data_IF_547278832407
#
_entry.id   IF_547278832407
#
_cell.length_a   1.000
_cell.length_b   1.000
_cell.length_c   1.000
_cell.angle_alpha   90.00
_cell.angle_beta   90.00
_cell.angle_gamma   90.00
#
_symmetry.space_group_name_H-M   'P 1'
#
loop_
_entity.id
_entity.type
_entity.pdbx_description
1 polymer ?
#
# COMPACT_ATOMS: atom_id res chain seq x y z
N UNK A 1 -59.63 36.97 48.54
CA UNK A 1 -59.14 35.39 48.03
C UNK A 1 -59.09 35.17 46.49
N UNK A 2 -59.91 36.14 45.60
CA UNK A 2 -59.50 35.48 44.14
C UNK A 2 -58.02 36.18 44.18
N UNK A 3 -57.24 37.63 44.26
CA UNK A 3 -56.18 38.22 43.74
C UNK A 3 -55.41 37.17 44.07
N UNK A 4 -55.12 35.95 45.50
CA UNK A 4 -53.78 35.39 45.05
C UNK A 4 -54.49 34.03 44.12
N UNK A 5 -56.09 33.78 44.42
CA UNK A 5 -56.20 32.34 43.25
C UNK A 5 -55.14 33.11 41.33
N UNK A 6 -55.39 34.28 41.09
CA UNK A 6 -54.88 34.60 40.11
C UNK A 6 -53.67 34.75 40.04
N UNK A 7 -53.15 35.26 40.84
CA UNK A 7 -51.69 35.33 41.33
C UNK A 7 -50.90 33.95 40.87
N UNK A 8 -51.41 32.82 41.68
CA UNK A 8 -51.22 31.51 41.63
C UNK A 8 -51.35 30.86 40.29
N UNK A 9 -52.29 31.31 39.68
CA UNK A 9 -52.58 30.80 38.33
C UNK A 9 -51.69 31.44 37.18
N UNK A 10 -51.55 32.41 37.19
CA UNK A 10 -50.33 33.22 36.12
C UNK A 10 -48.96 32.69 36.36
N UNK A 11 -48.86 32.64 37.98
CA UNK A 11 -47.27 31.38 38.09
C UNK A 11 -47.22 30.45 37.48
N UNK A 12 -48.59 29.36 37.81
CA UNK A 12 -47.92 28.55 37.32
C UNK A 12 -48.50 28.42 35.47
N UNK A 13 -49.03 29.37 34.99
CA UNK A 13 -48.84 29.63 33.58
C UNK A 13 -47.35 30.03 32.92
N UNK A 14 -46.96 30.55 34.12
CA UNK A 14 -45.24 30.74 33.08
C UNK A 14 -44.36 29.93 33.41
N UNK A 15 -44.56 29.18 34.70
CA UNK A 15 -44.22 27.78 35.03
C UNK A 15 -43.72 26.66 33.98
N UNK A 16 -45.90 26.61 32.61
CA UNK A 16 -45.76 25.59 32.33
C UNK A 16 -45.53 25.78 30.81
N UNK A 17 -45.37 28.01 30.94
CA UNK A 17 -44.77 27.98 29.62
C UNK A 17 -43.08 27.72 29.34
N UNK A 18 -42.71 28.35 30.65
CA UNK A 18 -40.95 27.75 30.29
C UNK A 18 -40.63 26.63 30.24
N UNK A 19 -41.14 25.47 30.46
CA UNK A 19 -41.28 24.05 30.61
C UNK A 19 -41.94 23.65 28.97
N UNK A 20 -42.71 24.22 28.53
CA UNK A 20 -42.47 24.41 26.96
C UNK A 20 -42.02 24.68 26.24
N UNK A 21 -41.38 26.27 26.10
CA UNK A 21 -40.25 26.50 25.06
C UNK A 21 -39.12 25.65 25.47
N UNK A 22 -38.88 25.49 26.75
CA UNK A 22 -37.58 24.05 26.89
C UNK A 22 -37.81 22.79 26.16
N UNK A 23 -38.85 22.37 26.14
CA UNK A 23 -38.80 21.30 24.99
C UNK A 23 -38.75 21.64 23.47
N UNK A 24 -40.03 22.52 23.23
CA UNK A 24 -39.78 23.23 22.09
C UNK A 24 -38.17 22.89 21.39
N UNK A 25 -37.32 24.02 22.31
CA UNK A 25 -35.83 24.20 21.82
C UNK A 25 -35.05 22.64 21.72
N UNK A 26 -35.59 21.47 22.89
CA UNK A 26 -34.78 20.74 22.33
C UNK A 26 -35.20 19.62 21.29
N UNK A 27 -36.44 20.07 21.13
CA UNK A 27 -37.14 19.17 19.86
C UNK A 27 -36.24 19.75 18.73
N UNK A 28 -35.96 21.10 18.43
CA UNK A 28 -35.79 21.88 17.51
C UNK A 28 -34.48 21.43 17.34
N UNK A 29 -33.62 21.23 18.41
CA UNK A 29 -32.10 20.85 18.54
C UNK A 29 -31.87 19.62 17.89
N UNK A 30 -32.19 18.78 18.08
CA UNK A 30 -32.53 17.09 17.92
C UNK A 30 -32.89 17.02 16.41
N UNK A 31 -33.84 17.68 15.97
CA UNK A 31 -33.96 17.88 14.58
C UNK A 31 -33.25 17.94 13.62
N UNK A 32 -32.42 19.41 13.87
CA UNK A 32 -31.48 20.09 13.05
C UNK A 32 -30.15 19.09 13.15
N UNK A 33 -29.71 18.24 14.30
CA UNK A 33 -28.77 17.74 14.15
C UNK A 33 -28.80 16.59 13.07
N UNK A 34 -30.12 15.68 13.21
CA UNK A 34 -30.23 14.39 12.40
C UNK A 34 -30.37 15.21 11.00
N UNK A 35 -30.86 16.05 10.69
CA UNK A 35 -31.00 16.76 9.26
C UNK A 35 -29.04 16.96 8.76
N UNK A 36 -28.89 17.60 9.70
CA UNK A 36 -27.46 17.54 9.25
C UNK A 36 -26.34 16.29 9.61
N UNK A 37 -26.61 15.20 10.18
CA UNK A 37 -26.20 14.44 9.71
C UNK A 37 -26.56 13.38 8.03
N UNK A 38 -28.01 13.45 7.95
CA UNK A 38 -28.39 12.94 6.91
C UNK A 38 -27.76 13.91 5.60
N UNK A 39 -27.49 14.87 5.73
CA UNK A 39 -26.95 15.78 4.36
C UNK A 39 -25.56 15.55 4.69
N UNK A 40 -24.57 15.00 5.31
CA UNK A 40 -23.50 14.87 5.72
C UNK A 40 -23.25 13.55 5.55
N UNK A 41 -23.83 12.64 5.44
CA UNK A 41 -24.10 10.97 4.88
C UNK A 41 -24.51 11.31 3.32
N UNK A 42 -25.25 11.62 2.73
CA UNK A 42 -25.96 11.72 1.40
C UNK A 42 -24.38 12.47 0.56
N UNK A 43 -23.36 13.52 1.27
CA UNK A 43 -22.22 13.88 0.35
C UNK A 43 -21.62 13.03 0.66
N UNK A 44 -21.24 12.26 1.71
CA UNK A 44 -20.06 10.88 1.83
C UNK A 44 -20.60 9.97 0.76
N UNK A 45 -21.50 9.59 0.70
CA UNK A 45 -21.90 8.95 -0.07
C UNK A 45 -21.64 8.75 -1.57
N UNK A 46 -21.99 10.07 -1.77
CA UNK A 46 -21.71 10.85 -3.28
C UNK A 46 -20.13 10.53 -3.81
N UNK A 47 -19.81 10.82 -2.34
CA UNK A 47 -17.92 11.00 -2.69
C UNK A 47 -17.48 9.70 -2.69
N UNK A 48 -18.30 8.45 -2.24
CA UNK A 48 -17.24 7.17 -2.30
C UNK A 48 -18.13 6.28 -3.39
N UNK A 49 -19.12 6.60 -3.90
CA UNK A 49 -19.48 6.59 -5.50
C UNK A 49 -18.59 6.81 -6.29
N UNK A 50 -18.53 8.58 -6.07
CA UNK A 50 -17.15 8.80 -7.04
C UNK A 50 -15.68 8.39 -7.30
N UNK A 51 -15.10 8.26 -5.79
CA UNK A 51 -14.06 7.54 -5.66
C UNK A 51 -13.91 6.17 -6.07
N UNK A 52 -15.33 5.32 -6.43
CA UNK A 52 -15.27 4.26 -6.48
C UNK A 52 -15.29 3.90 -7.79
N UNK A 53 -16.88 4.30 -8.11
CA UNK A 53 -17.22 4.20 -9.47
C UNK A 53 -17.18 4.63 -10.83
N UNK A 54 -15.94 6.04 -10.79
CA UNK A 54 -15.49 6.67 -12.03
C UNK A 54 -14.05 6.49 -11.78
N UNK A 55 -13.19 6.22 -13.06
CA UNK A 55 -12.40 6.30 -13.24
C UNK A 55 -11.26 7.69 -13.33
N UNK A 56 -12.10 8.58 -13.20
CA UNK A 56 -11.41 10.20 -13.16
C UNK A 56 -11.01 10.69 -14.69
N UNK A 57 -9.99 11.67 -14.61
CA UNK A 57 -9.88 12.25 -16.21
C UNK A 57 -8.66 12.84 -16.06
N UNK A 58 -7.64 12.38 -16.56
CA UNK A 58 -7.97 11.39 -17.87
C UNK A 58 -7.97 10.08 -16.95
N UNK A 59 -8.60 8.97 -17.75
CA UNK A 59 -8.94 7.90 -17.48
C UNK A 59 -7.91 6.64 -17.23
N UNK A 60 -6.59 7.42 -17.51
CA UNK A 60 -5.30 6.76 -17.43
C UNK A 60 -4.55 6.98 -16.63
N UNK A 61 -4.74 8.17 -16.15
CA UNK A 61 -3.90 8.47 -14.82
C UNK A 61 -2.97 8.03 -14.30
N UNK A 62 -3.53 6.46 -13.78
CA UNK A 62 -2.73 5.89 -12.85
C UNK A 62 -1.43 5.30 -13.89
N UNK A 63 -1.59 4.56 -14.35
CA UNK A 63 -0.51 3.67 -15.12
C UNK A 63 0.48 5.13 -16.24
N UNK A 64 -0.32 6.15 -16.68
CA UNK A 64 0.18 7.05 -17.15
C UNK A 64 1.06 7.94 -16.44
N UNK A 65 2.45 7.44 -16.33
CA UNK A 65 3.62 8.83 -15.74
C UNK A 65 4.16 9.93 -16.37
N UNK A 66 3.24 10.02 -17.62
CA UNK A 66 3.22 11.54 -18.36
C UNK A 66 2.41 12.29 -17.25
N UNK A 67 1.15 12.02 -16.76
CA UNK A 67 -0.10 12.79 -16.52
C UNK A 67 0.39 13.22 -15.27
N UNK A 68 0.67 14.25 -14.73
CA UNK A 68 1.18 14.99 -13.29
C UNK A 68 -0.09 15.50 -12.47
N UNK A 69 -0.21 15.64 -11.43
CA UNK A 69 -0.92 15.96 -10.35
C UNK A 69 -2.19 17.10 -10.55
N UNK A 70 -1.10 18.33 -11.66
CA UNK A 70 -2.00 19.04 -12.28
C UNK A 70 -2.74 19.15 -13.47
N UNK A 71 -2.30 18.55 -14.25
CA UNK A 71 -2.81 18.04 -15.36
C UNK A 71 -4.40 16.99 -15.44
N UNK A 72 -4.15 16.35 -14.32
CA UNK A 72 -5.81 15.71 -13.53
C UNK A 72 -7.08 17.02 -13.29
N UNK A 73 -8.08 16.52 -14.30
CA UNK A 73 -9.41 17.49 -13.74
C UNK A 73 -10.20 16.79 -13.16
N UNK A 74 -10.23 15.66 -12.91
CA UNK A 74 -10.96 14.72 -12.41
C UNK A 74 -10.75 13.19 -11.84
N UNK A 75 -11.24 13.08 -10.20
CA UNK A 75 -10.61 11.94 -9.58
C UNK A 75 -11.23 10.59 -9.35
N UNK A 76 -10.96 9.81 -9.28
CA UNK A 76 -11.59 8.17 -9.22
C UNK A 76 -10.38 7.35 -9.46
N UNK A 77 -11.16 6.14 -8.65
CA UNK A 77 -9.99 4.84 -8.83
C UNK A 77 -10.82 3.81 -9.28
N UNK A 78 -11.84 3.70 -10.23
CA UNK A 78 -12.19 2.65 -10.89
C UNK A 78 -11.61 2.30 -11.88
N UNK A 79 -11.08 1.23 -11.96
CA UNK A 79 -10.04 0.72 -13.47
C UNK A 79 -10.56 0.97 -14.68
N UNK A 80 -9.90 1.66 -15.00
CA UNK A 80 -10.54 1.87 -16.83
C UNK A 80 -11.00 0.90 -17.49
N UNK A 81 -12.15 0.71 -18.39
CA UNK A 81 -12.67 -0.02 -18.88
C UNK A 81 -13.16 -1.52 -18.81
N UNK A 82 -13.17 -1.29 -16.98
CA UNK A 82 -14.06 -2.17 -16.22
C UNK A 82 -15.49 -2.17 -16.54
N UNK A 83 -16.42 -3.44 -16.44
CA UNK A 83 -17.47 -3.02 -16.59
C UNK A 83 -18.26 -3.13 -14.75
N UNK A 84 -17.53 -4.26 -14.36
CA UNK A 84 -17.50 -4.23 -13.16
C UNK A 84 -17.61 -3.18 -12.23
N UNK A 85 -18.37 -2.97 -10.84
CA UNK A 85 -18.28 -1.82 -10.15
C UNK A 85 -17.06 -2.17 -8.98
N UNK A 86 -16.78 -1.27 -8.15
CA UNK A 86 -16.31 -1.69 -7.14
C UNK A 86 -14.69 -2.42 -7.72
N UNK A 87 -14.57 -2.02 -8.74
CA UNK A 87 -13.13 -2.79 -9.21
C UNK A 87 -11.86 -1.59 -9.43
N UNK A 88 -11.20 -1.60 -8.47
CA UNK A 88 -10.45 -0.37 -8.33
C UNK A 88 -8.70 -0.79 -8.82
N UNK A 89 -8.09 0.47 -9.79
CA UNK A 89 -7.12 0.50 -9.76
C UNK A 89 -5.75 0.53 -9.23
N UNK A 90 -4.95 -0.26 -9.25
CA UNK A 90 -3.97 -0.56 -8.12
C UNK A 90 -3.13 0.67 -8.62
N UNK A 91 -2.69 1.03 -9.67
CA UNK A 91 -1.34 1.94 -10.30
C UNK A 91 -2.51 3.36 -9.48
N UNK A 92 -3.38 3.72 -9.71
CA UNK A 92 -4.06 4.96 -8.96
C UNK A 92 -3.79 4.78 -7.56
N UNK A 93 -3.72 3.84 -6.93
CA UNK A 93 -3.79 3.22 -5.42
C UNK A 93 -2.74 3.99 -5.05
N UNK A 94 -1.48 3.27 -5.73
CA UNK A 94 0.02 3.69 -5.96
C UNK A 94 0.47 4.89 -5.65
N UNK A 95 -0.31 5.48 -6.47
CA UNK A 95 -0.09 7.30 -6.89
C UNK A 95 -0.74 7.69 -5.60
N UNK A 96 -1.85 7.31 -4.97
CA UNK A 96 -1.87 8.23 -3.14
C UNK A 96 -1.05 7.33 -2.45
N UNK A 97 -0.46 6.30 -2.35
CA UNK A 97 0.59 6.00 -1.31
C UNK A 97 1.84 7.19 -1.01
N UNK A 98 1.47 7.48 -0.13
CA UNK A 98 2.86 8.36 0.80
C UNK A 98 3.67 7.98 0.93
N UNK A 99 4.54 6.79 0.46
CA UNK A 99 5.66 5.63 1.48
C UNK A 99 6.37 6.63 1.92
N UNK A 100 6.14 6.32 3.39
CA UNK A 100 7.01 7.96 4.62
C UNK A 100 8.54 8.02 4.36
N UNK A 101 9.29 6.77 3.46
CA UNK A 101 10.42 6.69 3.28
C UNK A 101 10.64 7.00 1.82
N UNK A 102 10.02 6.91 1.28
CA UNK A 102 10.55 7.08 -0.42
C UNK A 102 9.60 8.42 -0.76
N UNK A 103 9.92 9.55 -1.20
CA UNK A 103 9.31 10.50 -1.61
C UNK A 103 8.42 10.20 -2.98
N UNK A 104 6.66 10.37 -3.24
CA UNK A 104 6.42 9.20 -4.61
C UNK A 104 6.44 10.82 -5.65
N UNK A 105 7.45 10.89 -6.85
CA UNK A 105 7.29 12.42 -7.29
C UNK A 105 5.75 12.20 -8.09
N UNK A 106 4.90 10.92 -7.95
CA UNK A 106 3.81 10.99 -8.82
C UNK A 106 2.46 11.46 -7.84
N UNK A 107 3.17 11.61 -6.27
CA UNK A 107 1.90 11.16 -5.66
C UNK A 107 1.10 12.30 -5.36
N UNK A 108 -0.06 12.51 -5.80
CA UNK A 108 -1.47 13.17 -5.46
C UNK A 108 -2.09 13.57 -4.27
N UNK A 109 -1.16 14.62 -4.04
CA UNK A 109 -1.29 15.51 -2.62
C UNK A 109 -3.02 15.11 -1.99
N UNK A 110 -2.84 15.41 -0.87
CA UNK A 110 -4.48 15.27 -0.17
C UNK A 110 -5.16 16.80 -0.64
N UNK A 111 -4.16 17.70 -0.53
CA UNK A 111 -4.72 19.00 -1.09
C UNK A 111 -5.46 19.01 -1.90
N UNK A 112 -4.50 18.72 -3.21
CA UNK A 112 -5.37 18.48 -4.94
C UNK A 112 -6.28 17.52 -4.89
N UNK A 113 -5.89 16.41 -3.94
CA UNK A 113 -7.30 15.29 -3.94
C UNK A 113 -8.77 15.99 -3.25
N UNK A 114 -8.83 17.15 -2.84
CA UNK A 114 -9.84 18.04 -1.77
C UNK A 114 -10.33 18.83 -2.86
N UNK A 115 -9.19 19.55 -3.90
CA UNK A 115 -9.81 20.03 -4.71
C UNK A 115 -10.56 19.20 -5.83
N UNK A 116 -10.82 18.51 -6.00
CA UNK A 116 -10.45 17.48 -7.47
C UNK A 116 -11.94 16.53 -6.70
N UNK A 117 -12.45 16.87 -6.08
CA UNK A 117 -13.15 16.37 -5.34
C UNK A 117 -14.64 17.35 -4.56
N UNK A 118 -13.89 18.48 -4.91
CA UNK A 118 -14.70 19.37 -4.46
C UNK A 118 -14.97 19.84 -3.20
N UNK A 119 -14.19 19.74 -2.07
CA UNK A 119 -14.08 19.16 -0.80
C UNK A 119 -13.67 20.37 -0.07
N UNK A 120 -12.37 21.10 -0.95
CA UNK A 120 -11.48 21.82 -0.46
C UNK A 120 -12.66 23.16 0.26
N UNK A 121 -12.15 23.76 1.79
CA UNK A 121 -12.92 24.84 2.09
C UNK A 121 -14.11 24.47 2.72
N UNK A 122 -14.74 23.48 2.82
CA UNK A 122 -15.82 23.19 3.35
C UNK A 122 -15.62 21.49 4.32
N UNK A 123 -15.29 20.58 3.80
CA UNK A 123 -15.20 19.48 4.28
C UNK A 123 -13.68 19.06 4.59
N UNK A 124 -13.14 18.19 5.85
CA UNK A 124 -11.87 17.37 5.45
C UNK A 124 -12.44 16.30 5.65
N UNK A 125 -11.64 14.95 5.24
CA UNK A 125 -11.34 13.76 4.72
C UNK A 125 -10.38 12.88 5.58
N UNK A 126 -11.06 11.52 5.83
CA UNK A 126 -9.69 10.66 5.73
C UNK A 126 -10.40 9.46 5.00
N UNK A 127 -9.33 8.86 4.22
CA UNK A 127 -9.70 7.95 3.13
C UNK A 127 -8.37 6.81 3.42
N UNK A 128 -8.96 5.68 3.49
CA UNK A 128 -8.53 4.39 3.84
C UNK A 128 -8.75 3.18 3.28
N UNK A 129 -7.32 2.61 2.57
CA UNK A 129 -7.49 1.35 1.53
C UNK A 129 -6.69 0.40 2.61
N UNK A 130 -7.21 -0.96 2.68
CA UNK A 130 -6.36 -1.77 3.35
C UNK A 130 -6.86 -2.88 3.33
N UNK A 131 -5.72 -4.03 2.87
CA UNK A 131 -6.58 -5.48 2.41
C UNK A 131 -7.31 -6.25 3.97
N UNK A 132 -8.26 -6.55 3.06
CA UNK A 132 -9.33 -7.22 4.29
C UNK A 132 -8.58 -8.02 5.08
N UNK A 133 -7.78 -8.84 4.71
CA UNK A 133 -6.75 -9.87 5.84
C UNK A 133 -5.31 -9.05 5.62
N UNK A 134 -4.59 -9.14 6.87
CA UNK A 134 -3.54 -8.74 7.16
C UNK A 134 -2.53 -10.02 7.70
N UNK A 135 -1.37 -9.63 7.32
CA UNK A 135 -0.50 -10.84 7.82
C UNK A 135 0.72 -9.78 8.43
N UNK A 136 1.42 -10.56 9.85
CA UNK A 136 2.34 -10.44 10.23
C UNK A 136 3.14 -11.50 10.36
N UNK A 137 4.45 -11.64 9.91
CA UNK A 137 5.59 -12.78 9.55
C UNK A 137 6.90 -12.19 10.73
N UNK A 138 6.89 -13.65 11.45
CA UNK A 138 8.02 -13.25 12.28
C UNK A 138 9.34 -14.16 12.01
N UNK A 139 10.23 -13.97 11.84
CA UNK A 139 11.61 -15.18 12.04
C UNK A 139 11.59 -15.83 13.31
N UNK A 140 11.47 -16.98 13.47
CA UNK A 140 11.49 -17.67 14.16
C UNK A 140 13.20 -18.50 14.46
N UNK A 141 13.91 -18.63 13.57
CA UNK A 141 14.75 -19.72 13.54
C UNK A 141 15.68 -19.14 12.03
N UNK A 142 16.90 -19.38 12.33
CA UNK A 142 17.96 -18.80 10.96
C UNK A 142 19.22 -20.20 10.77
N UNK A 143 19.64 -20.50 9.62
CA UNK A 143 20.19 -20.66 8.81
C UNK A 143 21.51 -20.46 8.18
N UNK A 144 22.72 -20.43 8.94
CA UNK A 144 23.71 -19.91 8.46
C UNK A 144 24.81 -21.47 7.80
N UNK A 145 24.58 -21.48 6.34
CA UNK A 145 25.38 -22.33 5.83
C UNK A 145 26.88 -22.04 5.86
N UNK A 146 28.01 -23.22 5.90
CA UNK A 146 28.67 -23.57 5.86
C UNK A 146 29.72 -23.02 5.26
N UNK A 147 30.71 -22.13 5.31
CA UNK A 147 31.57 -21.07 5.11
C UNK A 147 31.13 -20.21 4.33
N UNK A 148 29.53 -19.62 4.59
CA UNK A 148 28.93 -18.62 4.18
C UNK A 148 28.64 -17.31 5.29
N UNK A 149 28.90 -16.06 4.98
CA UNK A 149 28.37 -15.56 6.03
C UNK A 149 26.89 -15.07 6.38
N UNK A 150 25.72 -15.45 5.19
CA UNK A 150 24.66 -15.07 5.41
C UNK A 150 23.64 -15.79 6.16
N UNK A 151 23.20 -15.73 6.63
CA UNK A 151 21.89 -15.76 7.37
C UNK A 151 20.97 -16.14 6.51
N UNK A 152 19.81 -17.13 6.60
CA UNK A 152 19.02 -17.12 6.07
C UNK A 152 17.55 -17.67 6.83
N UNK A 153 16.77 -16.79 7.14
CA UNK A 153 15.12 -17.27 8.00
C UNK A 153 14.54 -18.71 7.41
N UNK A 154 14.31 -19.37 8.36
CA UNK A 154 14.01 -21.03 8.22
C UNK A 154 12.90 -21.33 8.35
N UNK A 155 12.11 -20.67 9.58
CA UNK A 155 11.18 -20.69 10.34
C UNK A 155 10.19 -19.65 10.52
N UNK A 156 9.26 -19.25 10.35
CA UNK A 156 7.86 -18.57 10.41
C UNK A 156 6.95 -18.62 11.34
N UNK A 157 6.87 -17.44 12.13
CA UNK A 157 5.42 -17.75 12.66
C UNK A 157 4.58 -16.50 11.50
N UNK A 158 3.78 -17.09 11.47
CA UNK A 158 2.72 -16.33 10.44
C UNK A 158 1.31 -15.95 11.33
N UNK A 159 0.85 -15.16 11.30
CA UNK A 159 -0.38 -14.42 12.34
C UNK A 159 -1.16 -13.73 10.95
N UNK A 160 -1.98 -13.69 11.10
CA UNK A 160 -3.54 -14.13 10.09
C UNK A 160 -4.40 -13.13 10.68
N UNK A 161 -4.92 -12.07 10.69
CA UNK A 161 -6.25 -11.19 11.31
C UNK A 161 -7.14 -10.96 10.16
N UNK A 162 -8.44 -10.69 10.21
CA UNK A 162 -9.02 -9.14 9.59
C UNK A 162 -8.49 -7.78 9.73
N UNK A 163 -9.28 -7.08 9.07
CA UNK A 163 -8.72 -5.51 9.38
C UNK A 163 -8.82 -5.08 10.79
N UNK A 164 -9.68 -5.88 11.36
CA UNK A 164 -9.95 -5.18 13.19
C UNK A 164 -9.29 -6.01 13.94
N UNK A 165 -7.88 -6.40 12.99
CA UNK A 165 -6.39 -7.15 14.40
C UNK A 165 -7.43 -8.51 15.03
N UNK A 166 -8.42 -9.10 14.68
CA UNK A 166 -8.63 -10.35 15.07
C UNK A 166 -8.08 -11.54 14.16
N UNK A 167 -7.74 -12.45 15.21
CA UNK A 167 -6.89 -13.73 14.02
C UNK A 167 -7.86 -14.62 13.73
N UNK A 168 -7.42 -14.55 12.74
CA UNK A 168 -8.56 -15.82 11.25
C UNK A 168 -8.20 -17.20 11.55
N UNK A 169 -9.04 -17.74 12.36
CA UNK A 169 -8.98 -19.73 12.81
C UNK A 169 -8.98 -19.75 11.47
N UNK A 170 -8.59 -21.33 10.92
CA UNK A 170 -8.93 -22.04 10.03
C UNK A 170 -8.39 -21.38 8.27
N UNK A 171 -7.83 -20.35 8.44
CA UNK A 171 -7.19 -19.38 7.29
C UNK A 171 -6.04 -21.12 6.58
N UNK A 172 -5.98 -21.36 5.65
CA UNK A 172 -4.97 -21.83 4.91
C UNK A 172 -4.28 -21.33 4.44
N UNK A 173 -2.54 -21.17 4.84
CA UNK A 173 -1.65 -20.43 4.46
C UNK A 173 -0.36 -21.42 4.26
N UNK A 174 -0.30 -20.56 2.78
CA UNK A 174 1.09 -21.44 2.25
C UNK A 174 2.08 -20.39 1.82
N UNK A 175 3.29 -20.72 2.41
CA UNK A 175 4.25 -20.40 2.48
C UNK A 175 5.27 -20.60 0.97
N UNK A 176 5.79 -19.53 0.26
CA UNK A 176 6.22 -19.94 -0.99
C UNK A 176 7.65 -19.37 -0.84
N UNK A 177 8.42 -20.61 -0.52
CA UNK A 177 10.03 -19.79 0.18
C UNK A 177 10.75 -19.90 -1.26
N UNK A 178 11.69 -18.88 -1.43
CA UNK A 178 12.19 -18.26 -2.86
C UNK A 178 13.53 -18.14 -2.35
N UNK A 179 14.48 -18.97 -3.03
CA UNK A 179 16.00 -18.69 -3.19
C UNK A 179 16.42 -18.26 -4.54
N UNK A 180 16.90 -17.47 -5.03
CA UNK A 180 17.74 -16.87 -6.09
C UNK A 180 18.77 -16.79 -5.76
N UNK A 181 19.71 -17.32 -6.69
CA UNK A 181 21.16 -17.29 -6.84
C UNK A 181 21.54 -16.21 -8.13
N UNK A 182 22.40 -15.59 -7.54
CA UNK A 182 22.89 -14.01 -8.68
C UNK A 182 24.12 -14.30 -8.61
N UNK A 183 24.66 -13.97 -9.77
CA UNK A 183 26.28 -14.14 -10.12
C UNK A 183 26.88 -12.72 -9.71
N UNK A 184 28.23 -12.63 -8.83
CA UNK A 184 28.39 -11.15 -8.20
C UNK A 184 29.30 -10.81 -9.84
N UNK A 185 28.96 -9.21 -9.86
CA UNK A 185 29.33 -8.48 -10.79
C UNK A 185 28.46 -7.68 -11.55
N UNK A 186 28.58 -6.80 -12.19
CA UNK A 186 27.79 -5.66 -12.73
C UNK A 186 27.82 -5.33 -13.90
N UNK A 187 27.51 -5.46 -15.32
CA UNK A 187 28.11 -5.15 -16.40
C UNK A 187 28.53 -6.75 -17.51
N UNK A 188 27.99 -7.60 -17.49
CA UNK A 188 28.86 -8.37 -18.58
C UNK A 188 27.73 -9.16 -19.15
N UNK A 189 27.77 -9.79 -20.33
CA UNK A 189 26.45 -9.78 -21.64
C UNK A 189 26.28 -11.10 -20.94
N UNK A 190 24.63 -11.30 -20.52
CA UNK A 190 23.91 -12.18 -20.29
C UNK A 190 23.51 -12.36 -19.12
N UNK A 191 22.35 -13.16 -18.99
CA UNK A 191 21.27 -13.39 -17.90
C UNK A 191 22.11 -13.67 -16.57
N UNK A 192 22.20 -12.97 -15.30
CA UNK A 192 23.12 -13.04 -14.06
C UNK A 192 22.13 -13.69 -13.09
N UNK A 193 21.41 -14.21 -13.66
CA UNK A 193 20.23 -14.86 -12.92
C UNK A 193 20.75 -16.28 -13.18
N UNK A 194 21.66 -17.54 -12.17
CA UNK A 194 21.80 -18.11 -12.94
C UNK A 194 20.53 -19.32 -12.53
N UNK A 195 19.84 -19.31 -11.04
CA UNK A 195 18.92 -20.25 -10.75
C UNK A 195 18.26 -19.79 -9.96
N UNK A 196 16.79 -20.02 -10.18
CA UNK A 196 15.94 -19.92 -9.10
C UNK A 196 15.27 -21.11 -8.48
N UNK A 197 15.23 -21.19 -6.90
CA UNK A 197 15.01 -22.17 -5.98
C UNK A 197 13.53 -22.05 -5.27
N UNK A 198 12.45 -22.95 -5.51
CA UNK A 198 11.01 -22.85 -5.00
C UNK A 198 11.17 -23.52 -3.64
N UNK A 199 10.19 -23.08 -2.84
CA UNK A 199 9.71 -24.43 -1.65
C UNK A 199 8.35 -23.83 -1.39
N UNK A 200 7.37 -25.01 -1.61
CA UNK A 200 6.36 -24.46 -0.77
C UNK A 200 6.02 -25.40 0.15
N UNK A 201 5.25 -24.62 1.27
CA UNK A 201 5.03 -25.72 3.00
C UNK A 201 3.47 -25.04 3.18
N UNK A 202 2.23 -25.52 3.30
CA UNK A 202 1.07 -24.84 3.39
C UNK A 202 0.89 -25.83 5.07
N UNK A 203 0.17 -24.59 6.09
CA UNK A 203 -0.66 -24.96 7.48
C UNK A 203 -1.34 -24.06 7.73
N UNK A 204 -2.50 -24.58 8.30
CA UNK A 204 -3.68 -24.09 8.73
C UNK A 204 -3.58 -23.38 10.16
N UNK A 205 -4.36 -22.04 10.40
CA UNK A 205 -4.20 -21.15 11.81
C UNK A 205 -4.95 -21.40 12.26
N UNK A 206 -4.45 -21.82 13.93
CA UNK A 206 -5.39 -22.11 14.69
C UNK A 206 -6.42 -20.97 15.50
N UNK A 207 -6.62 -21.37 16.64
CA UNK A 207 -8.12 -19.98 17.69
C UNK A 207 -7.91 -19.12 17.29
N UNK A 208 -6.55 -18.74 17.58
CA UNK A 208 -5.68 -17.28 17.48
C UNK A 208 -4.92 -16.24 16.12
N UNK A 209 -5.29 -17.47 15.28
CA UNK A 209 -5.16 -16.68 13.41
C UNK A 209 -3.65 -17.28 13.29
N UNK A 210 -2.74 -17.67 14.06
CA UNK A 210 -1.49 -18.37 14.31
C UNK A 210 -1.07 -19.93 13.58
N UNK A 211 0.11 -19.52 12.48
CA UNK A 211 0.27 -20.95 12.32
C UNK A 211 2.27 -20.64 11.78
N UNK A 212 2.85 -22.05 11.80
CA UNK A 212 4.15 -21.96 12.12
C UNK A 212 4.48 -22.61 10.68
N UNK A 213 5.12 -22.09 9.91
CA UNK A 213 6.45 -22.70 8.58
C UNK A 213 7.35 -23.23 8.67
N UNK A 214 7.62 -24.12 8.73
CA UNK A 214 9.22 -24.55 9.28
C UNK A 214 9.42 -24.67 7.74
N UNK A 215 10.58 -24.65 7.07
CA UNK A 215 11.15 -24.74 5.64
C UNK A 215 12.59 -24.79 6.47
N UNK A 216 13.44 -25.69 7.45
CA UNK A 216 14.49 -26.04 8.17
C UNK A 216 15.14 -27.06 6.64
N UNK A 217 14.24 -27.77 6.66
CA UNK A 217 15.25 -29.35 6.28
C UNK A 217 15.54 -29.21 4.65
N UNK A 218 14.42 -27.90 3.77
CA UNK A 218 14.77 -28.13 2.65
C UNK A 218 15.85 -27.05 2.22
N UNK A 219 15.48 -26.07 2.75
CA UNK A 219 16.74 -24.53 2.92
C UNK A 219 18.01 -25.29 3.22
N UNK A 220 18.22 -25.77 4.42
CA UNK A 220 19.42 -26.34 4.58
C UNK A 220 20.27 -27.78 3.16
N UNK A 221 18.89 -28.87 3.20
CA UNK A 221 19.35 -29.56 1.65
C UNK A 221 19.91 -28.89 0.95
N UNK A 222 19.30 -28.06 0.46
CA UNK A 222 19.59 -27.16 -1.07
C UNK A 222 20.46 -26.10 -0.83
N UNK A 223 20.90 -25.47 0.41
CA UNK A 223 22.22 -24.65 0.51
C UNK A 223 23.36 -25.24 0.85
N UNK A 224 23.41 -26.75 1.56
CA UNK A 224 24.81 -27.65 1.44
C UNK A 224 25.10 -28.22 0.24
N UNK A 225 24.68 -27.91 -0.79
CA UNK A 225 24.74 -28.92 -2.31
C UNK A 225 25.67 -27.02 -2.91
N UNK A 226 25.13 -26.33 -2.39
CA UNK A 226 25.35 -25.02 -3.48
C UNK A 226 26.91 -24.49 -2.87
N UNK A 227 27.42 -23.64 -4.06
CA UNK A 227 29.09 -22.74 -3.94
C UNK A 227 28.76 -21.43 -3.29
N UNK A 228 29.97 -21.35 -2.09
CA UNK A 228 29.50 -20.00 -1.93
C UNK A 228 30.12 -18.94 -2.27
N UNK A 229 30.27 -18.88 -3.29
CA UNK A 229 30.71 -17.99 -4.25
C UNK A 229 30.05 -17.12 -5.08
N UNK A 230 28.94 -17.07 -4.79
CA UNK A 230 27.88 -16.55 -5.51
C UNK A 230 26.96 -15.84 -4.75
N UNK A 231 25.85 -15.08 -4.62
CA UNK A 231 25.36 -14.22 -4.01
C UNK A 231 23.20 -15.07 -3.86
N UNK A 232 23.16 -15.07 -2.70
CA UNK A 232 21.78 -15.88 -2.57
C UNK A 232 20.95 -14.82 -2.12
N UNK A 233 19.83 -14.67 -2.56
CA UNK A 233 18.74 -13.95 -1.83
C UNK A 233 17.20 -14.82 -1.27
N UNK A 234 17.32 -15.05 -0.25
CA UNK A 234 15.88 -15.50 0.25
C UNK A 234 14.62 -14.65 0.35
N UNK A 235 13.60 -15.28 -0.10
CA UNK A 235 12.59 -14.48 0.18
C UNK A 235 10.97 -15.07 0.57
N UNK A 236 10.11 -15.22 1.34
CA UNK A 236 8.91 -15.88 1.41
C UNK A 236 7.61 -15.09 1.41
N UNK A 237 6.88 -15.46 0.81
CA UNK A 237 5.39 -15.28 0.17
C UNK A 237 4.36 -15.82 0.69
N UNK A 238 3.59 -15.42 1.64
CA UNK A 238 2.30 -16.14 2.04
C UNK A 238 1.13 -15.84 1.47
N UNK A 239 0.50 -17.06 0.45
CA UNK A 239 -0.96 -16.69 -0.22
C UNK A 239 -2.02 -17.52 1.32
N UNK A 240 -2.87 -16.68 1.27
CA UNK A 240 -3.78 -17.28 2.27
C UNK A 240 -5.16 -16.90 1.52
N UNK A 241 -5.82 -18.07 2.19
CA UNK A 241 -6.78 -18.68 1.75
C UNK A 241 -7.90 -18.84 3.10
N UNK A 242 -8.97 -18.23 3.02
CA UNK A 242 -9.75 -18.43 4.28
C UNK A 242 -11.36 -17.57 3.78
N UNK A 243 -12.03 -18.60 4.05
CA UNK A 243 -13.71 -18.86 2.96
C UNK A 243 -14.11 -18.16 1.49
N UNK A 244 -13.07 -18.46 0.68
CA UNK A 244 -13.00 -17.86 -0.49
C UNK A 244 -12.11 -16.42 -1.09
N UNK A 245 -11.99 -15.83 0.67
CA UNK A 245 -11.22 -14.49 0.51
C UNK A 245 -9.54 -14.50 0.35
N UNK A 246 -8.60 -13.88 -0.57
CA UNK A 246 -7.57 -14.45 -0.84
C UNK A 246 -6.87 -13.44 -0.39
N UNK A 247 -5.49 -13.81 0.38
CA UNK A 247 -4.85 -12.56 0.50
C UNK A 247 -2.96 -12.86 0.44
N UNK A 248 -2.08 -11.66 -0.18
CA UNK A 248 -0.92 -12.21 0.03
C UNK A 248 -0.37 -11.62 0.17
N UNK A 249 1.05 -11.59 1.19
CA UNK A 249 2.17 -10.61 1.75
C UNK A 249 3.47 -11.04 1.77
N UNK A 250 4.15 -10.71 2.01
CA UNK A 250 5.83 -10.58 1.66
C UNK A 250 6.76 -10.52 2.60
N UNK A 251 7.85 -11.39 3.10
CA UNK A 251 8.67 -11.38 3.74
C UNK A 251 9.94 -11.41 3.57
N UNK A 252 10.86 -10.49 3.50
CA UNK A 252 12.40 -10.71 3.00
C UNK A 252 13.18 -10.25 4.19
N UNK A 253 14.39 -11.27 4.53
CA UNK A 253 15.60 -11.17 5.32
C UNK A 253 16.53 -10.14 4.29
N UNK A 254 16.54 -9.01 4.67
CA UNK A 254 17.49 -7.48 4.28
C UNK A 254 18.86 -8.39 3.66
N UNK A 255 18.81 -8.71 2.79
CA UNK A 255 20.12 -8.79 2.05
C UNK A 255 21.62 -8.17 2.96
N UNK A 256 22.63 -8.31 3.91
CA UNK A 256 23.65 -7.94 4.25
C UNK A 256 24.14 -6.53 3.61
N UNK A 257 23.65 -5.64 3.83
CA UNK A 257 23.70 -4.81 3.59
C UNK A 257 22.42 -3.39 4.24
N UNK A 258 23.06 -2.41 5.41
CA UNK A 258 22.14 -1.53 5.51
C UNK A 258 22.08 -0.34 4.64
N UNK A 259 21.59 -1.05 3.21
CA UNK A 259 21.54 -0.05 2.56
C UNK A 259 19.65 0.07 2.21
N UNK A 260 19.33 1.53 2.55
CA UNK A 260 17.78 1.67 2.81
C UNK A 260 17.05 1.93 1.22
N UNK A 261 17.50 0.91 0.55
CA UNK A 261 16.79 1.00 -0.89
C UNK A 261 14.98 0.41 -1.08
N UNK A 262 14.58 1.01 -1.41
CA UNK A 262 12.94 1.12 -1.27
C UNK A 262 12.61 1.65 -3.16
N UNK A 263 11.30 1.20 -3.47
CA UNK A 263 11.30 0.99 -4.18
C UNK A 263 9.46 0.97 -4.45
N UNK A 264 9.02 1.67 -6.00
CA UNK A 264 7.96 1.14 -6.01
C UNK A 264 7.74 1.00 -7.78
N UNK A 265 6.67 0.47 -7.70
CA UNK A 265 6.12 0.04 -9.05
C UNK A 265 4.68 0.97 -9.53
N UNK A 266 4.91 2.05 -10.46
CA UNK A 266 3.61 2.32 -11.19
C UNK A 266 3.30 2.51 -12.80
N UNK A 267 2.61 1.39 -13.38
CA UNK A 267 2.48 0.71 -14.47
C UNK A 267 3.71 0.28 -14.95
N UNK A 268 4.54 0.47 -15.86
CA UNK A 268 5.47 -0.55 -16.34
C UNK A 268 6.73 0.59 -15.24
N UNK A 269 6.58 1.83 -15.23
CA UNK A 269 7.79 2.43 -14.27
C UNK A 269 8.18 1.46 -13.12
N UNK A 270 9.91 1.01 -12.77
CA UNK A 270 10.36 0.80 -11.64
C UNK A 270 11.30 2.13 -11.27
N UNK A 271 10.42 2.81 -10.30
CA UNK A 271 11.26 3.83 -9.25
C UNK A 271 11.75 3.56 -7.73
N UNK A 272 13.06 3.62 -8.15
CA UNK A 272 14.09 3.43 -6.85
C UNK A 272 14.51 4.13 -6.21
N UNK A 273 14.29 4.41 -5.00
CA UNK A 273 15.54 5.63 -3.93
C UNK A 273 16.89 5.32 -4.01
N UNK A 274 17.70 6.74 -4.31
CA UNK A 274 19.04 6.29 -4.26
C UNK A 274 19.65 7.27 -3.21
N UNK A 275 18.73 7.81 -2.12
CA UNK A 275 18.94 8.58 -1.23
C UNK A 275 19.35 7.68 -0.21
N UNK A 276 20.71 7.93 0.54
CA UNK A 276 21.15 7.18 1.43
C UNK A 276 20.90 7.98 3.06
N UNK A 277 19.82 8.70 2.90
CA UNK A 277 19.92 9.41 4.41
C UNK A 277 18.55 8.95 4.95
N UNK A 278 19.09 7.89 5.63
CA UNK A 278 18.85 7.69 6.64
C UNK A 278 19.22 8.55 7.76
N UNK A 279 18.29 9.45 8.63
CA UNK A 279 18.93 10.45 9.45
C UNK A 279 19.50 9.96 10.44
N UNK A 280 19.84 8.36 10.97
CA UNK A 280 20.89 7.60 11.88
C UNK A 280 22.20 7.37 11.52
N UNK A 281 22.36 7.03 10.24
CA UNK A 281 23.38 6.99 9.60
C UNK A 281 24.65 7.80 9.05
N UNK A 282 25.80 7.59 9.42
CA UNK A 282 26.80 8.44 9.02
C UNK A 282 26.37 8.29 7.66
N UNK A 283 26.36 9.60 6.76
CA UNK A 283 26.86 9.44 4.92
C UNK A 283 27.10 8.39 4.32
N UNK A 284 27.30 7.45 4.21
CA UNK A 284 27.80 5.96 3.53
C UNK A 284 27.52 6.20 1.98
N UNK A 285 28.59 6.77 1.77
CA UNK A 285 28.46 7.46 0.06
C UNK A 285 29.19 5.77 -0.47
N UNK A 286 28.35 5.34 -1.84
CA UNK A 286 28.33 4.90 -2.71
C UNK A 286 27.69 4.19 -3.79
N UNK A 287 28.14 4.24 -4.72
CA UNK A 287 27.53 3.78 -5.66
C UNK A 287 26.58 2.61 -5.89
N UNK A 288 25.11 2.25 -6.58
CA UNK A 288 24.29 1.14 -6.28
C UNK A 288 24.07 0.80 -8.07
N UNK A 289 24.86 -0.35 -7.91
CA UNK A 289 25.03 -0.88 -9.38
C UNK A 289 23.52 -1.81 -9.33
N UNK A 290 22.91 -1.87 -10.30
CA UNK A 290 21.32 -2.12 -10.51
C UNK A 290 21.54 -3.90 -11.37
N UNK A 291 21.36 -4.81 -11.36
CA UNK A 291 20.80 -5.33 -12.30
C UNK A 291 19.48 -5.40 -13.56
N UNK A 292 19.90 -5.37 -14.60
CA UNK A 292 19.14 -5.43 -15.90
C UNK A 292 18.02 -6.37 -15.68
N UNK A 293 18.03 -7.19 -15.01
CA UNK A 293 16.82 -8.22 -15.02
C UNK A 293 15.92 -8.15 -13.32
N UNK A 294 14.82 -8.17 -13.67
CA UNK A 294 13.99 -8.27 -12.28
C UNK A 294 13.01 -9.56 -12.45
N UNK A 295 12.70 -9.93 -10.62
CA UNK A 295 12.10 -11.14 -10.81
C UNK A 295 10.93 -11.19 -10.29
N UNK A 296 9.66 -11.22 -11.25
CA UNK A 296 8.29 -10.79 -10.65
C UNK A 296 7.33 -12.07 -9.81
N UNK A 297 6.81 -12.17 -8.63
CA UNK A 297 5.96 -13.34 -8.11
C UNK A 297 4.72 -13.06 -8.27
N UNK A 298 4.03 -14.26 -9.22
CA UNK A 298 2.88 -14.42 -9.01
C UNK A 298 1.94 -15.38 -8.01
N UNK A 299 1.79 -15.25 -6.93
CA UNK A 299 1.24 -15.87 -6.10
C UNK A 299 0.04 -16.95 -6.23
N UNK A 300 -0.80 -16.46 -7.06
CA UNK A 300 -1.61 -17.01 -7.46
C UNK A 300 -1.38 -18.56 -8.15
N UNK A 301 -0.66 -18.41 -8.75
CA UNK A 301 0.05 -19.49 -9.86
C UNK A 301 0.97 -20.69 -8.72
N UNK A 302 1.03 -20.57 -7.67
CA UNK A 302 2.00 -21.66 -6.56
C UNK A 302 3.33 -21.59 -7.28
N UNK A 303 4.03 -20.77 -7.24
CA UNK A 303 5.66 -20.38 -7.77
C UNK A 303 5.62 -19.74 -9.36
N UNK A 304 4.80 -18.79 -9.93
CA UNK A 304 5.31 -18.42 -11.04
C UNK A 304 5.95 -17.53 -10.62
N UNK A 305 7.27 -17.55 -10.85
CA UNK A 305 8.49 -16.60 -10.85
C UNK A 305 8.60 -16.16 -12.31
N UNK A 306 8.12 -14.88 -13.04
CA UNK A 306 8.52 -14.31 -14.38
C UNK A 306 9.76 -13.25 -14.36
N UNK A 307 10.88 -13.72 -15.16
CA UNK A 307 11.93 -12.69 -15.33
C UNK A 307 11.74 -11.72 -16.45
N UNK A 308 11.93 -10.80 -16.23
CA UNK A 308 11.87 -9.46 -16.99
C UNK A 308 12.98 -8.59 -17.04
N UNK A 309 13.62 -7.81 -18.31
CA UNK A 309 14.42 -6.78 -18.37
C UNK A 309 13.76 -5.91 -18.03
N UNK A 310 15.20 -5.02 -18.04
CA UNK A 310 14.65 -3.71 -17.02
C UNK A 310 15.30 -2.79 -18.42
N UNK A 311 15.22 -1.67 -18.78
CA UNK A 311 15.61 -0.34 -19.60
C UNK A 311 15.65 0.42 -18.28
N UNK A 312 17.26 0.80 -18.24
CA UNK A 312 17.60 1.81 -17.02
C UNK A 312 17.43 3.13 -17.42
N UNK A 313 17.19 4.45 -16.94
CA UNK A 313 17.34 5.59 -17.62
C UNK A 313 18.38 5.95 -17.11
N UNK A 314 20.00 6.54 -17.93
CA UNK A 314 21.34 6.71 -16.94
C UNK A 314 21.55 8.04 -17.47
N UNK A 315 20.35 9.03 -17.72
CA UNK A 315 20.85 10.77 -18.06
C UNK A 315 21.83 10.02 -19.17
N UNK A 316 22.01 9.53 -20.01
CA UNK A 316 23.07 9.51 -21.20
C UNK A 316 22.49 10.21 -22.61
N UNK A 317 22.76 10.31 -23.83
CA UNK A 317 22.36 11.07 -24.58
C UNK A 317 21.93 9.86 -25.53
N UNK A 318 22.27 8.73 -25.48
CA UNK A 318 21.58 7.54 -26.29
C UNK A 318 20.71 6.66 -25.47
N UNK A 319 20.03 7.53 -24.61
CA UNK A 319 18.79 6.97 -23.58
C UNK A 319 18.13 6.86 -24.46
N UNK A 320 17.11 5.80 -24.32
CA UNK A 320 15.72 5.67 -24.99
C UNK A 320 14.89 7.18 -25.39
N UNK A 321 14.10 7.49 -26.26
CA UNK A 321 12.94 8.50 -25.98
C UNK A 321 12.58 8.56 -24.71
N UNK A 322 11.67 7.53 -24.43
CA UNK A 322 11.09 7.64 -23.13
C UNK A 322 11.71 7.99 -21.92
N UNK A 323 12.96 7.56 -21.52
CA UNK A 323 14.16 8.32 -20.70
C UNK A 323 13.78 9.50 -20.97
N UNK A 324 14.44 10.16 -21.66
CA UNK A 324 14.17 11.88 -22.10
C UNK A 324 12.79 12.57 -21.88
N UNK A 325 11.57 11.77 -22.15
CA UNK A 325 10.37 12.82 -21.79
C UNK A 325 9.85 12.36 -20.68
N UNK A 326 9.84 11.10 -20.15
CA UNK A 326 9.39 11.09 -18.73
C UNK A 326 10.85 11.58 -17.44
N UNK A 327 12.06 11.49 -17.50
CA UNK A 327 12.83 11.88 -16.78
C UNK A 327 12.92 13.76 -17.11
N UNK A 328 12.60 14.22 -18.19
CA UNK A 328 12.51 15.69 -18.27
C UNK A 328 11.71 16.30 -17.73
N UNK A 329 10.33 15.88 -17.76
CA UNK A 329 9.15 16.37 -17.37
C UNK A 329 8.74 16.06 -16.28
N UNK A 330 8.54 15.05 -15.57
CA UNK A 330 7.74 14.87 -14.61
C UNK A 330 8.54 14.03 -13.34
N UNK A 331 9.73 13.91 -13.86
CA UNK A 331 10.86 12.82 -12.92
C UNK A 331 12.09 13.12 -13.09
N UNK A 332 12.24 14.75 -13.12
CA UNK A 332 14.14 14.84 -13.16
C UNK A 332 15.02 14.06 -12.19
N UNK A 333 15.25 12.73 -12.95
CA UNK A 333 17.04 12.09 -12.64
C UNK A 333 17.51 12.98 -11.69
N UNK A 334 17.93 13.46 -10.43
CA UNK A 334 17.82 14.07 -9.93
C UNK A 334 19.24 13.45 -9.46
N UNK A 335 20.93 13.97 -9.65
CA UNK A 335 21.93 13.15 -9.41
C UNK A 335 21.86 12.51 -8.04
N UNK A 336 21.18 12.82 -7.35
CA UNK A 336 21.13 12.11 -6.08
C UNK A 336 20.15 11.25 -5.23
N UNK A 337 18.88 11.65 -5.58
CA UNK A 337 17.52 11.04 -4.85
C UNK A 337 16.74 9.75 -5.70
N UNK A 338 16.70 9.21 -7.43
CA UNK A 338 16.04 8.04 -7.61
C UNK A 338 16.68 8.05 -9.07
N UNK A 339 16.80 6.41 -9.01
CA UNK A 339 16.82 5.56 -10.32
C UNK A 339 15.60 5.15 -10.93
N UNK A 340 15.33 5.41 -12.37
CA UNK A 340 13.94 5.03 -13.01
C UNK A 340 14.32 3.93 -14.04
N UNK A 341 13.39 3.01 -14.02
CA UNK A 341 14.28 1.75 -15.11
C UNK A 341 12.11 1.90 -16.09
N UNK A 342 12.45 0.93 -17.03
CA UNK A 342 11.32 0.52 -17.44
C UNK A 342 11.36 -0.68 -17.56
N UNK A 343 10.01 -1.46 -16.83
CA UNK A 343 9.97 -3.26 -16.83
C UNK A 343 9.33 -3.45 -18.13
N UNK A 344 10.17 -4.29 -19.22
CA UNK A 344 9.73 -5.06 -20.50
C UNK A 344 8.33 -5.21 -20.56
N UNK A 345 7.83 -6.19 -19.25
CA UNK A 345 6.25 -6.42 -19.12
C UNK A 345 5.92 -6.89 -17.89
N UNK A 346 4.91 -6.28 -17.02
CA UNK A 346 4.80 -6.45 -15.28
C UNK A 346 3.40 -7.35 -15.84
N UNK A 347 3.33 -7.98 -15.11
CA UNK A 347 2.62 -9.25 -15.05
C UNK A 347 1.25 -8.81 -13.72
N UNK A 348 0.21 -8.38 -14.50
CA UNK A 348 -0.88 -8.04 -13.63
C UNK A 348 -1.47 -8.60 -12.39
N UNK A 349 -0.91 -9.76 -12.47
CA UNK A 349 -1.16 -10.31 -11.19
C UNK A 349 -0.32 -10.60 -9.80
N UNK A 350 0.97 -9.85 -10.68
CA UNK A 350 2.11 -10.11 -9.57
C UNK A 350 2.33 -9.38 -8.51
N UNK A 351 2.31 -9.68 -7.32
CA UNK A 351 2.45 -9.24 -6.07
C UNK A 351 3.53 -8.62 -5.34
N UNK A 352 4.75 -8.94 -5.94
CA UNK A 352 5.76 -8.40 -5.67
C UNK A 352 6.90 -8.46 -6.53
N UNK A 353 7.77 -7.67 -6.84
CA UNK A 353 9.13 -7.95 -7.80
C UNK A 353 10.02 -7.33 -7.05
N UNK A 354 11.33 -8.09 -7.63
CA UNK A 354 12.48 -7.87 -6.77
C UNK A 354 13.33 -7.71 -7.70
N UNK A 355 14.16 -6.68 -7.54
CA UNK A 355 15.32 -5.82 -7.94
C UNK A 355 16.73 -6.20 -7.22
N UNK A 356 17.61 -6.77 -7.93
CA UNK A 356 18.77 -7.15 -7.68
C UNK A 356 19.74 -6.21 -7.63
N UNK A 357 20.82 -5.60 -6.93
CA UNK A 357 21.49 -4.37 -7.06
C UNK A 357 23.12 -4.91 -6.39
N UNK A 358 24.12 -3.91 -6.38
CA UNK A 358 25.27 -4.48 -5.91
C UNK A 358 25.66 -3.01 -5.31
N UNK A 359 26.16 -2.98 -4.10
CA UNK A 359 26.48 -1.70 -3.16
C UNK A 359 28.06 -1.97 -2.52
N UNK A 360 28.80 -1.47 -2.67
CA UNK A 360 30.26 -1.52 -2.10
C UNK A 360 30.66 -2.56 -1.71
N UNK A 361 30.40 -4.13 -3.20
CA UNK A 361 31.15 -4.97 -3.45
C UNK A 361 29.37 -5.97 -3.40
N UNK A 362 28.92 -5.55 -1.99
CA UNK A 362 28.14 -6.24 -1.40
C UNK A 362 26.89 -6.55 -2.07
N UNK A 363 26.07 -7.53 -2.24
CA UNK A 363 24.76 -8.19 -2.61
C UNK A 363 23.82 -7.68 -1.83
N UNK A 364 22.75 -6.57 -2.57
CA UNK A 364 21.49 -6.11 -2.18
C UNK A 364 19.87 -6.39 -3.08
N UNK A 365 19.52 -6.82 -2.46
CA UNK A 365 17.85 -6.83 -3.11
C UNK A 365 16.92 -5.88 -2.30
N UNK A 366 15.90 -5.53 -3.52
CA UNK A 366 15.18 -4.47 -3.46
C UNK A 366 13.94 -4.98 -3.06
N UNK A 367 13.01 -5.18 -2.47
CA UNK A 367 11.65 -6.14 -3.07
C UNK A 367 10.68 -5.02 -3.08
N UNK A 368 10.26 -4.88 -3.89
CA UNK A 368 8.84 -3.92 -4.34
C UNK A 368 7.23 -4.59 -3.99
N UNK A 369 7.03 -3.89 -3.00
CA UNK A 369 5.14 -5.03 -2.64
C UNK A 369 4.00 -3.87 -3.75
N UNK A 370 3.50 -4.64 -4.34
CA UNK A 370 2.60 -4.09 -5.61
C UNK A 370 1.00 -4.44 -4.62
N UNK A 371 0.90 -4.48 -3.23
CA UNK A 371 -0.33 -4.74 -3.05
C UNK A 371 -0.04 -2.90 -1.79
N UNK A 372 -0.98 -2.03 -2.25
CA UNK A 372 -0.95 -1.03 -1.74
C UNK A 372 -1.79 -1.41 -0.48
N UNK A 373 -1.41 0.06 0.17
CA UNK A 373 -1.80 0.24 1.50
C UNK A 373 -2.29 2.11 1.90
N UNK A 374 -3.04 2.54 2.05
CA UNK A 374 -3.35 3.96 1.97
C UNK A 374 -4.29 4.21 3.69
N UNK A 375 -3.04 5.58 3.90
CA UNK A 375 -4.12 6.18 4.75
C UNK A 375 -3.42 7.60 4.85
N UNK A 376 -4.87 7.83 4.05
CA UNK A 376 -4.83 9.75 3.68
C UNK A 376 -5.55 10.59 4.42
N UNK A 377 -5.07 11.87 4.73
CA UNK A 377 -6.12 12.83 5.26
C UNK A 377 -5.79 14.05 5.19
N UNK A 378 -6.77 14.98 5.08
CA UNK A 378 -6.82 15.99 4.28
C UNK A 378 -7.42 17.20 5.30
N UNK A 379 -7.20 18.47 6.29
CA UNK A 379 -7.94 19.31 7.45
C UNK A 379 -7.46 18.12 8.39
N UNK A 380 -7.69 19.18 9.35
CA UNK A 380 -7.19 19.16 10.93
C UNK A 380 -7.78 17.46 11.46
N UNK A 381 -6.58 16.88 11.77
CA UNK A 381 -7.19 15.09 12.15
C UNK A 381 -8.22 14.89 13.75
N UNK A 382 -8.46 15.96 14.17
CA UNK A 382 -9.46 16.15 15.42
C UNK A 382 -10.81 16.51 14.81
N UNK A 383 -11.70 15.45 14.24
CA UNK A 383 -13.41 16.23 14.51
C UNK A 383 -13.96 15.29 15.29
N UNK A 384 -14.39 16.01 15.89
CA UNK A 384 -15.36 15.42 17.18
C UNK A 384 -16.39 14.74 16.75
N UNK A 385 -17.02 12.96 16.98
CA UNK A 385 -17.82 12.43 16.98
C UNK A 385 -18.50 12.98 15.80
N UNK A 386 -19.84 13.71 16.92
CA UNK A 386 -20.77 14.33 16.46
C UNK A 386 -20.63 15.24 15.08
N UNK A 387 -20.04 15.31 14.15
CA UNK A 387 -19.51 16.33 12.98
C UNK A 387 -19.00 15.37 11.75
N UNK A 388 -18.77 13.99 12.52
CA UNK A 388 -18.34 13.36 11.05
C UNK A 388 -19.36 11.67 10.58
N UNK A 389 -19.38 11.47 9.46
CA UNK A 389 -20.12 10.31 8.96
C UNK A 389 -18.11 9.79 8.49
N UNK A 390 -18.82 8.24 8.82
CA UNK A 390 -17.93 7.24 7.98
C UNK A 390 -18.54 6.33 7.28
N UNK A 391 -17.88 5.89 5.94
CA UNK A 391 -18.66 4.84 5.05
C UNK A 391 -17.46 4.02 5.02
N UNK A 392 -18.33 2.71 4.65
CA UNK A 392 -17.40 1.61 4.92
C UNK A 392 -17.56 0.98 3.55
N UNK A 393 -16.75 0.32 2.52
CA UNK A 393 -17.36 -0.51 1.27
C UNK A 393 -16.04 -1.54 1.03
N UNK A 394 -16.38 -3.00 0.24
CA UNK A 394 -15.64 -3.31 -0.30
C UNK A 394 -15.49 -3.67 -1.35
N UNK A 395 -14.10 -3.64 -1.95
CA UNK A 395 -13.72 -3.54 -3.34
C UNK A 395 -12.87 -4.58 -3.73
N UNK A 396 -12.53 -4.57 -4.65
CA UNK A 396 -10.99 -5.51 -4.99
C UNK A 396 -10.35 -4.79 -5.71
N UNK A 397 -8.65 -4.98 -5.25
CA UNK A 397 -7.37 -4.42 -6.65
C UNK A 397 -6.78 -5.70 -6.31
N UNK A 398 -6.05 -6.05 -7.92
CA UNK A 398 -5.43 -7.38 -8.55
C UNK A 398 -6.40 -8.48 -7.82
N UNK A 399 -7.40 -8.57 -7.72
CA UNK A 399 -8.34 -9.69 -7.19
C UNK A 399 -8.42 -10.00 -6.15
N UNK A 400 -7.84 -9.16 -4.94
CA UNK A 400 -7.36 -9.33 -3.40
C UNK A 400 -8.66 -8.38 -2.83
N UNK A 401 -9.20 -8.97 -1.97
CA UNK A 401 -10.73 -8.10 -1.28
C UNK A 401 -9.87 -6.78 -0.57
N UNK A 402 -10.27 -5.41 -0.31
CA UNK A 402 -9.83 -4.59 -0.21
C UNK A 402 -11.44 -3.76 0.81
N UNK A 403 -10.81 -3.48 1.70
CA UNK A 403 -11.98 -2.21 2.72
C UNK A 403 -11.39 -1.24 2.48
N UNK A 404 -12.49 -0.51 2.12
CA UNK A 404 -12.35 1.34 1.74
C UNK A 404 -13.18 1.64 2.92
N UNK A 405 -12.91 2.65 3.41
CA UNK A 405 -13.22 3.74 4.66
C UNK A 405 -13.00 4.99 3.93
N UNK A 406 -14.21 5.66 3.99
CA UNK A 406 -14.28 7.53 3.98
C UNK A 406 -14.69 7.86 5.13
N UNK A 407 -13.88 8.48 5.80
CA UNK A 407 -14.40 9.73 7.13
C UNK A 407 -14.70 10.75 6.59
N UNK A 408 -15.93 11.51 6.03
CA UNK A 408 -15.83 12.82 6.00
C UNK A 408 -16.45 13.50 7.30
N UNK A 409 -15.52 14.69 7.57
CA UNK A 409 -16.47 15.87 8.46
C UNK A 409 -16.13 17.41 7.78
N UNK A 410 -17.06 18.38 8.48
CA UNK A 410 -17.09 19.58 8.57
C UNK A 410 -15.81 20.70 9.01
N UNK A 411 -15.37 21.24 7.95
CA UNK A 411 -14.18 21.98 8.32
C UNK A 411 -14.05 23.51 9.18
N UNK A 412 -15.77 23.85 9.54
CA UNK A 412 -15.97 24.89 10.29
C UNK A 412 -16.96 24.43 11.18
N UNK A 413 -16.38 23.89 12.75
CA UNK A 413 -17.71 24.65 13.23
C UNK A 413 -16.67 24.15 14.67
N UNK A 414 -15.99 25.37 15.29
CA UNK A 414 -15.38 25.60 16.51
C UNK A 414 -15.75 27.22 16.97
#
# INVERSE_FOLDING_TARGET
>A
METVLEYITVGLLIIVLVIAANQMMSASLGTVVTVREEQLYTVAQRIMDKILLTPGYPADWGTNITVSADDMQDFGLALNGTRAPYIVDPDKVMRLANLSTLPNPLLLNSSRLADLLGLRGTYGFRLVMKPMIVHDIQPLDWYQPKGSSQNFAVKFRVRVANWYGLGLPNANVTGIYVIVKVDPGAGGTGPQLEEKKIFTKSNVTGALGETILDFTNVVQQYLSTQKVNKWFFSFVVIHTVWHGFVAVYGYTSLAEGSAPLQGYIIGDAIILSRDLNVTWVPKKSGAVIFKDEVVQLVPQYEGLLNITGITWCRSQPSDPIWCQQVAGKVLPSSPGRYVIGRIQYVEKLSSHVFVFAQWRGKPVGVVINRIPDIDISYGARGAQPANSVTLTRFVTIYNYPYVVQITLWRSVEG
#
